data_IF_862841566304
#
_entry.id   IF_862841566304
#
_cell.length_a   1.000
_cell.length_b   1.000
_cell.length_c   1.000
_cell.angle_alpha   90.00
_cell.angle_beta   90.00
_cell.angle_gamma   90.00
#
_symmetry.space_group_name_H-M   'P 1'
#
loop_
_entity.id
_entity.type
_entity.pdbx_description
1 polymer ?
#
# COMPACT_ATOMS: atom_id res chain seq x y z
N UNK A 1 -51.19 9.95 41.45
CA UNK A 1 -51.40 9.67 40.08
C UNK A 1 -51.39 11.03 39.53
N UNK A 2 -49.78 11.40 39.16
CA UNK A 2 -49.61 12.50 38.40
C UNK A 2 -48.06 12.42 37.46
N UNK A 3 -48.52 12.80 36.26
CA UNK A 3 -47.81 11.98 35.04
C UNK A 3 -46.41 13.39 34.62
N UNK A 4 -45.57 12.70 34.97
CA UNK A 4 -44.19 13.90 34.82
C UNK A 4 -43.92 13.46 33.36
N UNK A 5 -44.53 14.66 32.11
CA UNK A 5 -44.03 14.65 31.24
C UNK A 5 -42.73 14.75 30.51
N UNK A 6 -41.61 14.28 30.43
CA UNK A 6 -40.08 14.50 30.06
C UNK A 6 -40.08 14.89 28.56
N UNK A 7 -40.08 16.50 28.83
CA UNK A 7 -39.59 16.60 26.97
C UNK A 7 -38.51 16.72 26.40
N UNK A 8 -37.85 15.42 26.43
CA UNK A 8 -36.54 15.24 25.37
C UNK A 8 -35.82 16.03 23.84
N UNK A 9 -35.55 17.37 24.66
CA UNK A 9 -35.37 18.29 23.32
C UNK A 9 -34.08 17.49 22.28
N UNK A 10 -34.54 17.07 21.37
CA UNK A 10 -33.49 16.41 20.73
C UNK A 10 -32.92 17.70 19.72
N UNK A 11 -31.68 18.12 20.17
CA UNK A 11 -30.67 19.23 19.48
C UNK A 11 -30.13 18.55 18.61
N UNK A 12 -30.49 17.68 16.88
CA UNK A 12 -29.97 17.85 15.67
C UNK A 12 -28.70 18.93 15.66
N UNK A 13 -27.67 18.44 15.79
CA UNK A 13 -26.43 19.31 15.64
C UNK A 13 -26.15 18.82 14.00
N UNK A 14 -26.65 19.93 13.34
CA UNK A 14 -26.22 19.41 11.76
C UNK A 14 -24.43 19.80 11.88
N UNK A 15 -23.55 18.75 12.05
CA UNK A 15 -22.22 19.28 11.45
C UNK A 15 -22.49 19.46 9.93
N UNK A 16 -22.24 20.18 9.26
CA UNK A 16 -21.71 21.11 7.90
C UNK A 16 -20.53 19.93 8.05
N UNK A 17 -20.64 19.06 7.45
CA UNK A 17 -19.17 18.44 7.05
C UNK A 17 -19.17 19.25 5.60
N UNK A 18 -18.48 20.04 5.24
CA UNK A 18 -18.21 20.27 3.63
C UNK A 18 -17.93 18.86 3.02
N UNK A 19 -18.99 18.28 2.24
CA UNK A 19 -18.37 17.34 1.48
C UNK A 19 -17.85 17.69 0.54
N UNK A 20 -16.46 17.74 0.42
CA UNK A 20 -15.49 17.35 -0.85
C UNK A 20 -15.51 16.07 -1.11
N UNK A 21 -15.94 15.40 -2.30
CA UNK A 21 -15.93 14.54 -2.87
C UNK A 21 -15.08 13.43 -1.89
N UNK A 22 -15.18 12.33 -2.11
CA UNK A 22 -14.49 11.00 -1.55
C UNK A 22 -13.19 10.98 -2.58
N UNK A 23 -13.55 11.11 -3.99
CA UNK A 23 -12.35 10.84 -4.94
C UNK A 23 -11.03 12.02 -4.87
N UNK A 24 -11.33 13.44 -4.57
CA UNK A 24 -10.57 14.60 -4.34
C UNK A 24 -10.87 15.69 -3.63
N UNK A 25 -10.25 16.64 -3.80
CA UNK A 25 -10.34 18.02 -3.31
C UNK A 25 -9.79 19.15 -3.83
N UNK A 26 -10.47 20.34 -3.89
CA UNK A 26 -9.91 21.68 -4.70
C UNK A 26 -8.82 21.86 -3.60
N UNK A 27 -7.63 22.14 -4.05
CA UNK A 27 -6.61 22.85 -2.96
C UNK A 27 -6.64 24.17 -2.89
N UNK A 28 -7.28 25.01 -2.34
CA UNK A 28 -7.42 26.49 -1.77
C UNK A 28 -5.76 26.82 -0.99
N UNK A 29 -4.42 26.24 -0.85
CA UNK A 29 -3.69 26.73 -0.45
C UNK A 29 -2.75 27.32 -1.91
N UNK A 30 -2.47 26.14 -2.73
CA UNK A 30 -1.58 26.50 -3.66
C UNK A 30 -2.54 26.83 -5.12
N UNK A 31 -3.25 27.98 -4.85
CA UNK A 31 -4.01 28.75 -5.60
C UNK A 31 -2.72 29.66 -6.60
N UNK A 32 -3.37 29.68 -7.83
CA UNK A 32 -3.00 31.33 -8.00
C UNK A 32 -3.69 32.11 -8.23
N UNK A 33 -3.82 33.22 -7.65
CA UNK A 33 -4.94 34.82 -8.03
C UNK A 33 -3.82 35.49 -8.15
N UNK A 34 -3.81 36.05 -9.29
CA UNK A 34 -2.72 37.12 -9.77
C UNK A 34 -3.48 38.24 -10.63
N UNK A 35 -3.32 39.70 -10.54
CA UNK A 35 -3.23 40.18 -11.24
C UNK A 35 -2.57 41.79 -12.23
N UNK A 36 -2.84 41.50 -13.03
CA UNK A 36 -1.56 42.04 -13.87
C UNK A 36 -2.22 43.40 -14.56
N UNK A 37 -1.60 44.48 -14.90
CA UNK A 37 -1.43 45.31 -15.91
C UNK A 37 -0.81 45.09 -17.31
N UNK A 38 -1.82 44.99 -18.33
CA UNK A 38 -0.85 45.24 -19.67
C UNK A 38 -1.93 46.59 -20.71
N UNK A 39 -0.27 47.37 -20.97
CA UNK A 39 -0.90 48.22 -22.18
C UNK A 39 -0.76 47.90 -23.33
N UNK A 40 -1.20 48.51 -24.19
CA UNK A 40 -1.31 48.40 -26.08
C UNK A 40 0.30 48.01 -25.97
N UNK A 41 -0.45 46.28 -26.88
CA UNK A 41 0.56 45.31 -27.31
C UNK A 41 1.89 44.78 -26.12
N UNK A 42 1.54 45.35 -25.15
CA UNK A 42 2.81 44.64 -23.82
C UNK A 42 2.06 43.30 -23.49
N UNK A 43 3.22 42.36 -23.44
CA UNK A 43 3.24 41.23 -23.33
C UNK A 43 3.81 41.12 -21.48
N UNK A 44 2.99 39.79 -21.14
CA UNK A 44 3.56 39.32 -19.67
C UNK A 44 3.25 38.02 -19.65
N UNK A 45 3.71 36.69 -18.85
CA UNK A 45 3.69 35.75 -18.16
C UNK A 45 3.50 35.67 -17.01
N UNK A 46 2.61 35.47 -16.57
CA UNK A 46 2.17 35.12 -14.97
C UNK A 46 2.14 33.21 -14.62
N UNK A 47 3.15 32.91 -13.97
CA UNK A 47 4.03 31.78 -13.59
C UNK A 47 2.65 31.15 -12.11
N UNK A 48 2.45 29.94 -12.73
CA UNK A 48 1.13 29.64 -11.28
C UNK A 48 2.27 28.84 -10.10
N UNK A 49 1.74 28.90 -9.11
CA UNK A 49 2.05 27.91 -8.38
C UNK A 49 2.47 26.76 -8.30
N UNK A 50 3.53 26.25 -7.55
CA UNK A 50 3.34 24.09 -7.59
C UNK A 50 1.98 23.96 -7.24
N UNK A 51 2.19 22.84 -8.36
CA UNK A 51 0.58 22.01 -8.03
C UNK A 51 1.63 20.81 -7.27
N UNK A 52 0.26 20.67 -6.75
CA UNK A 52 -0.03 19.48 -5.67
C UNK A 52 0.33 17.82 -6.74
N UNK A 53 1.40 17.04 -5.50
CA UNK A 53 1.70 15.81 -6.22
C UNK A 53 -0.16 14.89 -6.22
N UNK A 54 -0.25 14.64 -7.33
CA UNK A 54 -1.74 13.91 -7.48
C UNK A 54 -2.83 15.02 -8.36
N UNK A 55 -1.93 15.78 -8.46
CA UNK A 55 -3.03 17.00 -9.41
C UNK A 55 -3.37 16.16 -10.98
N UNK A 56 -4.88 16.12 -10.92
CA UNK A 56 -5.28 15.08 -12.56
C UNK A 56 -6.09 16.23 -13.20
N UNK A 57 -6.36 17.29 -12.63
CA UNK A 57 -7.45 18.67 -13.19
C UNK A 57 -6.85 19.42 -12.57
N UNK A 58 -7.23 20.55 -13.78
CA UNK A 58 -6.74 22.12 -13.32
C UNK A 58 -8.12 22.80 -13.56
N UNK A 59 -8.96 23.96 -12.45
CA UNK A 59 -9.34 25.17 -13.18
C UNK A 59 -8.68 26.03 -13.47
N UNK A 60 -8.67 26.93 -14.62
CA UNK A 60 -8.47 28.78 -14.18
C UNK A 60 -9.88 29.62 -14.57
N UNK A 61 -9.59 30.86 -14.41
CA UNK A 61 -10.33 31.60 -14.92
C UNK A 61 -9.59 32.77 -15.19
N UNK A 62 -9.99 33.57 -16.06
CA UNK A 62 -9.34 34.68 -17.09
C UNK A 62 -10.55 35.65 -16.96
N UNK A 63 -10.25 36.74 -16.11
CA UNK A 63 -11.09 37.99 -16.37
C UNK A 63 -10.32 39.38 -16.97
N UNK A 64 -10.47 39.81 -17.39
CA UNK A 64 -10.22 40.91 -18.32
C UNK A 64 -11.14 42.30 -17.53
N UNK A 65 -10.59 43.24 -16.66
CA UNK A 65 -11.59 44.38 -16.15
C UNK A 65 -11.17 45.95 -16.38
N UNK A 66 -12.22 46.51 -16.80
CA UNK A 66 -11.42 48.18 -16.92
C UNK A 66 -11.42 49.08 -15.78
N UNK A 67 -10.88 50.20 -15.85
CA UNK A 67 -10.68 50.42 -15.03
C UNK A 67 -11.73 51.32 -13.79
N UNK A 68 -11.19 50.79 -12.63
CA UNK A 68 -12.28 50.74 -11.39
C UNK A 68 -13.27 49.49 -11.36
N UNK A 69 -13.76 48.47 -12.05
CA UNK A 69 -13.83 47.24 -11.72
C UNK A 69 -12.80 46.44 -10.74
N UNK A 70 -13.43 45.33 -9.99
CA UNK A 70 -13.89 44.37 -9.03
C UNK A 70 -14.56 43.04 -9.53
N UNK A 71 -13.60 42.07 -9.58
CA UNK A 71 -14.35 40.73 -9.17
C UNK A 71 -15.62 40.90 -8.42
N UNK A 72 -16.58 40.41 -8.35
CA UNK A 72 -17.45 39.94 -7.54
C UNK A 72 -17.38 38.77 -6.56
N UNK A 73 -17.00 37.83 -7.06
CA UNK A 73 -17.04 36.42 -6.39
C UNK A 73 -15.45 36.06 -6.69
N UNK A 74 -14.45 34.81 -5.80
CA UNK A 74 -13.44 34.58 -6.15
C UNK A 74 -13.89 33.07 -6.80
N UNK A 75 -12.92 32.57 -7.52
CA UNK A 75 -13.08 30.81 -8.35
C UNK A 75 -13.13 30.49 -7.48
N UNK A 76 -12.05 30.46 -6.34
CA UNK A 76 -12.01 28.97 -5.25
C UNK A 76 -13.46 29.16 -4.04
N UNK A 77 -14.61 30.36 -4.09
CA UNK A 77 -15.80 30.44 -3.48
C UNK A 77 -16.70 29.92 -4.39
N UNK A 78 -16.79 29.90 -5.70
CA UNK A 78 -17.64 28.76 -6.82
C UNK A 78 -17.31 27.47 -6.85
N UNK A 79 -16.36 27.30 -6.57
CA UNK A 79 -15.83 25.57 -6.52
C UNK A 79 -16.10 24.87 -5.35
N UNK A 80 -16.68 25.73 -4.51
CA UNK A 80 -16.87 25.41 -2.82
C UNK A 80 -18.61 24.90 -3.32
N UNK A 81 -19.44 25.26 -4.11
CA UNK A 81 -20.63 24.81 -4.70
C UNK A 81 -20.26 23.33 -5.76
N UNK A 82 -19.58 22.75 -6.17
CA UNK A 82 -18.90 22.04 -7.26
C UNK A 82 -17.68 21.26 -6.54
N UNK A 83 -18.10 19.82 -5.79
CA UNK A 83 -17.96 18.96 -4.81
C UNK A 83 -16.71 18.41 -5.84
N UNK A 84 -16.68 18.45 -7.36
CA UNK A 84 -15.37 17.64 -7.73
C UNK A 84 -15.61 18.45 -9.07
N UNK A 85 -14.64 17.55 -10.34
CA UNK A 85 -14.33 18.18 -11.86
C UNK A 85 -15.63 17.49 -12.68
N UNK A 86 -16.32 16.68 -12.18
CA UNK A 86 -17.27 16.09 -13.23
C UNK A 86 -18.71 17.26 -13.69
N UNK A 87 -18.64 17.82 -12.12
CA UNK A 87 -19.47 19.42 -12.88
C UNK A 87 -19.40 20.14 -13.70
N UNK A 88 -18.06 20.40 -13.56
CA UNK A 88 -17.79 21.18 -14.75
C UNK A 88 -17.88 20.67 -16.14
N UNK A 89 -17.34 19.22 -16.34
CA UNK A 89 -17.46 18.65 -17.71
C UNK A 89 -18.67 18.03 -18.08
N UNK A 90 -20.12 18.44 -17.30
CA UNK A 90 -21.10 17.52 -17.71
C UNK A 90 -21.61 18.42 -18.40
N UNK A 91 -21.22 19.93 -18.75
CA UNK A 91 -21.74 20.93 -19.75
C UNK A 91 -21.45 21.74 -20.11
N UNK A 92 -22.04 22.51 -21.33
CA UNK A 92 -21.70 24.30 -20.89
C UNK A 92 -21.61 25.05 -19.85
N UNK A 93 -22.52 24.45 -19.14
CA UNK A 93 -23.51 25.05 -18.07
C UNK A 93 -21.90 25.22 -16.97
N UNK A 94 -21.76 24.21 -16.57
CA UNK A 94 -20.79 24.20 -15.55
C UNK A 94 -19.62 25.33 -15.87
N UNK A 95 -19.00 25.86 -17.04
CA UNK A 95 -17.65 26.33 -16.83
C UNK A 95 -18.52 27.32 -17.69
N UNK A 96 -19.54 28.00 -17.63
CA UNK A 96 -20.13 29.57 -17.86
C UNK A 96 -20.54 29.87 -16.06
N UNK A 97 -20.84 28.88 -15.16
CA UNK A 97 -21.22 28.76 -14.18
C UNK A 97 -19.72 29.76 -13.13
N UNK A 98 -18.71 29.13 -13.61
CA UNK A 98 -17.23 30.26 -13.29
C UNK A 98 -17.22 30.99 -13.78
N UNK A 99 -17.38 31.08 -14.81
CA UNK A 99 -17.24 32.69 -15.59
C UNK A 99 -17.45 33.95 -14.58
N UNK A 100 -16.64 35.16 -14.68
CA UNK A 100 -17.27 36.47 -14.23
C UNK A 100 -18.51 37.18 -14.34
N UNK A 101 -19.09 37.10 -13.62
CA UNK A 101 -20.53 38.09 -14.41
C UNK A 101 -19.72 39.50 -14.53
N UNK A 102 -18.86 39.93 -14.56
CA UNK A 102 -18.10 40.86 -14.88
C UNK A 102 -17.26 41.11 -15.72
N UNK A 103 -16.97 41.57 -16.25
CA UNK A 103 -15.92 41.67 -17.73
C UNK A 103 -15.36 43.40 -18.39
N UNK A 104 -14.71 43.81 -18.49
CA UNK A 104 -14.46 44.65 -19.02
C UNK A 104 -14.69 44.86 -20.52
N UNK A 105 -14.86 46.10 -20.90
CA UNK A 105 -15.27 45.73 -22.75
C UNK A 105 -13.78 45.73 -23.42
N UNK A 106 -12.49 45.69 -23.36
CA UNK A 106 -10.73 45.29 -23.59
C UNK A 106 -10.87 43.80 -23.77
N UNK A 107 -9.64 43.61 -24.52
CA UNK A 107 -9.68 42.23 -24.67
C UNK A 107 -7.97 41.62 -24.92
N UNK A 108 -7.71 40.18 -24.17
CA UNK A 108 -6.53 39.48 -24.66
C UNK A 108 -6.56 38.59 -25.46
N UNK A 109 -5.25 38.29 -25.83
CA UNK A 109 -4.86 36.96 -26.42
C UNK A 109 -4.40 36.57 -25.27
N UNK A 110 -4.54 35.04 -25.14
CA UNK A 110 -2.83 34.04 -24.19
C UNK A 110 -2.86 32.76 -24.66
N UNK A 111 -1.58 32.31 -24.65
CA UNK A 111 -0.97 31.30 -24.57
C UNK A 111 -0.38 30.55 -23.10
N UNK A 112 -0.89 29.06 -22.66
CA UNK A 112 -0.27 28.33 -21.89
C UNK A 112 1.03 27.61 -22.15
N UNK A 113 2.04 27.61 -21.26
CA UNK A 113 3.30 26.44 -21.30
C UNK A 113 3.79 26.16 -19.94
N UNK A 114 3.86 24.99 -20.49
CA UNK A 114 3.98 23.81 -19.66
C UNK A 114 5.78 24.12 -19.25
N UNK A 115 6.85 24.66 -19.99
CA UNK A 115 8.20 25.11 -19.72
C UNK A 115 8.25 26.45 -19.51
N UNK A 116 9.02 26.67 -18.62
CA UNK A 116 9.32 28.11 -18.49
C UNK A 116 10.30 29.12 -19.92
N UNK A 117 11.26 27.97 -20.27
CA UNK A 117 11.82 28.18 -21.46
C UNK A 117 11.29 28.68 -22.67
N UNK A 118 10.10 27.88 -22.75
CA UNK A 118 9.33 28.23 -23.79
C UNK A 118 8.15 29.16 -23.84
N UNK A 119 7.82 29.94 -22.61
CA UNK A 119 6.97 31.50 -22.19
C UNK A 119 7.88 32.08 -22.72
N UNK A 120 9.32 31.93 -21.87
CA UNK A 120 10.48 33.31 -22.56
C UNK A 120 10.24 33.36 -23.68
N UNK A 121 10.39 32.59 -24.93
CA UNK A 121 10.93 32.39 -26.21
C UNK A 121 9.54 33.07 -26.74
N UNK A 122 8.45 33.18 -26.18
CA UNK A 122 6.92 33.87 -26.92
C UNK A 122 7.35 35.21 -27.01
N UNK A 123 7.65 35.80 -25.47
CA UNK A 123 7.78 37.49 -25.27
C UNK A 123 8.69 37.72 -26.29
N UNK A 124 10.00 36.93 -27.02
CA UNK A 124 10.66 37.77 -27.58
C UNK A 124 10.16 37.58 -29.53
N UNK A 125 9.63 36.21 -29.65
CA UNK A 125 9.35 35.77 -31.07
C UNK A 125 8.53 35.68 -31.44
N UNK A 126 7.22 35.42 -30.12
CA UNK A 126 5.39 35.36 -30.64
C UNK A 126 4.83 34.29 -30.84
N UNK A 127 5.98 33.25 -31.14
CA UNK A 127 5.68 31.76 -31.64
C UNK A 127 5.41 31.14 -30.60
N UNK A 128 3.74 30.79 -30.80
CA UNK A 128 3.31 29.82 -30.34
C UNK A 128 3.43 28.19 -30.46
N UNK A 129 4.29 28.32 -31.02
CA UNK A 129 4.49 26.36 -31.58
C UNK A 129 4.39 25.48 -30.50
N UNK A 130 5.17 26.17 -29.64
CA UNK A 130 5.50 25.31 -28.16
C UNK A 130 4.65 25.45 -27.18
N UNK A 131 3.31 26.10 -26.93
CA UNK A 131 2.11 26.30 -26.36
C UNK A 131 1.51 24.85 -26.01
N UNK A 132 1.27 24.64 -25.14
CA UNK A 132 -0.03 23.36 -24.89
C UNK A 132 -1.36 23.86 -25.10
N UNK A 133 -1.57 24.92 -25.21
CA UNK A 133 -2.80 25.78 -24.96
C UNK A 133 -2.60 27.27 -25.87
N UNK A 134 -3.37 27.37 -26.85
CA UNK A 134 -3.68 28.85 -27.39
C UNK A 134 -5.07 29.38 -27.41
N UNK A 135 -5.33 30.37 -27.08
CA UNK A 135 -6.47 31.28 -27.15
C UNK A 135 -6.07 32.87 -28.08
N UNK A 136 -5.80 32.64 -29.30
CA UNK A 136 -6.10 33.79 -30.09
C UNK A 136 -6.84 34.36 -30.46
N UNK A 137 -8.26 34.30 -30.48
CA UNK A 137 -9.51 35.17 -30.67
C UNK A 137 -9.21 35.61 -29.29
N UNK A 138 -9.12 37.16 -29.52
CA UNK A 138 -9.27 38.25 -28.00
C UNK A 138 -10.43 37.91 -27.25
N UNK A 139 -10.51 37.58 -25.35
CA UNK A 139 -11.52 37.14 -25.29
C UNK A 139 -11.32 38.70 -23.80
N UNK A 140 -12.76 38.91 -23.21
CA UNK A 140 -13.04 39.76 -22.17
C UNK A 140 -12.37 38.70 -20.56
N UNK A 141 -13.51 37.60 -21.02
CA UNK A 141 -13.28 36.62 -19.71
C UNK A 141 -13.44 34.98 -20.26
N UNK A 142 -12.69 34.24 -19.66
CA UNK A 142 -12.73 33.16 -19.53
C UNK A 142 -12.62 31.88 -18.12
N UNK A 143 -13.27 30.54 -18.44
CA UNK A 143 -13.27 29.79 -17.62
C UNK A 143 -13.08 28.79 -18.01
N UNK A 144 -11.60 27.82 -18.15
CA UNK A 144 -11.79 26.34 -18.33
C UNK A 144 -11.37 25.17 -17.56
N UNK A 145 -11.63 24.01 -17.60
CA UNK A 145 -11.13 22.98 -17.18
C UNK A 145 -10.36 22.30 -17.80
N UNK A 146 -8.79 22.04 -17.25
CA UNK A 146 -7.65 21.37 -17.78
C UNK A 146 -7.72 19.89 -17.33
N UNK A 147 -7.78 18.60 -18.12
CA UNK A 147 -7.41 17.12 -17.42
C UNK A 147 -5.98 16.44 -18.25
N UNK A 148 -5.38 16.10 -16.87
CA UNK A 148 -4.31 15.18 -17.43
C UNK A 148 -4.30 14.36 -18.63
N UNK A 149 -5.83 13.79 -18.53
CA UNK A 149 -5.56 12.68 -20.13
C UNK A 149 -6.11 13.46 -21.50
N UNK A 150 -6.47 14.68 -20.98
CA UNK A 150 -7.15 15.36 -22.49
C UNK A 150 -6.35 16.81 -22.49
N UNK A 151 -5.70 17.35 -22.41
CA UNK A 151 -4.82 18.70 -22.39
C UNK A 151 -3.71 18.36 -22.67
N UNK A 152 -2.74 18.70 -23.42
CA UNK A 152 -1.33 18.52 -23.59
C UNK A 152 -0.38 19.60 -22.40
N UNK A 153 -1.74 20.29 -21.62
CA UNK A 153 -0.97 21.22 -20.67
C UNK A 153 -0.95 20.58 -19.32
N UNK A 154 -1.40 19.68 -18.60
CA UNK A 154 -1.30 19.21 -17.98
C UNK A 154 -0.84 17.39 -17.89
N UNK A 155 0.11 16.91 -17.44
CA UNK A 155 0.44 15.46 -17.09
C UNK A 155 0.90 15.36 -15.56
N UNK A 156 1.91 13.98 -15.55
CA UNK A 156 2.22 13.64 -14.32
C UNK A 156 3.41 14.10 -13.81
N UNK A 157 4.25 14.74 -14.68
CA UNK A 157 5.55 15.68 -14.70
C UNK A 157 5.11 17.21 -14.67
N UNK A 158 3.69 17.46 -14.94
CA UNK A 158 3.89 19.27 -14.74
C UNK A 158 3.33 19.85 -13.48
N UNK A 159 4.28 20.30 -13.13
CA UNK A 159 4.42 20.78 -11.54
C UNK A 159 4.11 22.08 -11.40
N UNK A 160 3.74 23.28 -12.90
CA UNK A 160 3.66 24.44 -12.74
C UNK A 160 3.43 25.06 -14.17
N UNK A 161 2.21 25.77 -14.73
CA UNK A 161 2.09 26.70 -15.77
C UNK A 161 2.30 27.78 -15.95
N UNK A 162 2.41 28.13 -17.68
CA UNK A 162 3.09 30.03 -17.58
C UNK A 162 1.82 29.82 -18.77
N UNK A 163 1.64 30.80 -18.30
CA UNK A 163 0.19 32.05 -18.43
C UNK A 163 0.73 33.02 -19.55
N UNK A 164 0.87 32.69 -20.57
CA UNK A 164 1.83 34.40 -21.66
C UNK A 164 0.38 35.06 -21.94
N UNK A 165 -0.26 36.32 -21.61
CA UNK A 165 -0.94 37.18 -21.83
C UNK A 165 -0.31 38.25 -22.69
N UNK A 166 -1.22 38.41 -23.89
CA UNK A 166 -0.65 39.88 -24.94
C UNK A 166 -2.44 41.10 -25.03
N UNK A 167 -2.22 41.91 -24.80
CA UNK A 167 -3.03 42.90 -25.09
C UNK A 167 -3.56 42.98 -26.50
N UNK A 168 -4.60 43.14 -26.93
CA UNK A 168 -4.94 43.32 -28.17
C UNK A 168 -5.53 44.99 -28.06
N UNK A 169 -5.93 45.60 -27.16
CA UNK A 169 -6.17 46.91 -27.08
C UNK A 169 -4.89 48.16 -27.70
N UNK A 170 -5.48 48.91 -28.49
CA UNK A 170 -4.95 49.59 -29.37
C UNK A 170 -4.28 50.82 -28.60
N UNK A 171 -5.01 51.18 -27.49
CA UNK A 171 -4.91 52.74 -26.85
C UNK A 171 -4.85 52.47 -25.26
N UNK A 172 -5.31 51.67 -24.86
CA UNK A 172 -5.83 51.54 -23.34
C UNK A 172 -5.28 50.84 -22.17
N UNK A 173 -4.73 50.79 -21.11
CA UNK A 173 -4.46 50.01 -20.52
C UNK A 173 -5.33 48.69 -20.25
N UNK A 174 -5.33 48.01 -19.78
CA UNK A 174 -6.07 46.26 -19.51
C UNK A 174 -5.62 45.86 -17.59
N UNK A 175 -6.64 45.67 -17.51
CA UNK A 175 -5.93 44.49 -15.93
C UNK A 175 -6.87 43.22 -16.24
N UNK A 176 -6.05 42.54 -15.93
CA UNK A 176 -5.82 40.88 -16.18
C UNK A 176 -6.11 40.04 -14.82
N UNK A 177 -7.17 39.66 -14.23
CA UNK A 177 -7.32 38.55 -13.08
C UNK A 177 -6.76 37.10 -13.56
N UNK A 178 -5.73 36.41 -13.21
CA UNK A 178 -5.88 35.00 -13.14
C UNK A 178 -5.59 34.51 -12.06
N UNK A 179 -7.34 33.42 -11.94
CA UNK A 179 -7.26 32.52 -10.89
C UNK A 179 -6.74 31.15 -11.44
N UNK A 180 -6.22 30.07 -10.95
CA UNK A 180 -5.81 29.04 -10.90
C UNK A 180 -5.97 27.72 -9.54
N UNK A 181 -6.52 26.89 -10.16
CA UNK A 181 -7.02 25.99 -8.83
C UNK A 181 -7.07 24.75 -9.22
N UNK A 182 -6.28 23.83 -8.84
CA UNK A 182 -5.63 22.36 -8.99
C UNK A 182 -6.86 21.14 -8.38
N UNK A 183 -7.37 20.37 -8.78
CA UNK A 183 -8.28 19.39 -8.61
C UNK A 183 -7.10 18.46 -8.17
N UNK A 184 -6.93 18.13 -6.80
CA UNK A 184 -5.87 16.48 -6.26
C UNK A 184 -7.01 15.31 -5.70
N UNK A 185 -6.70 14.66 -6.98
CA UNK A 185 -7.00 12.83 -7.16
C UNK A 185 -6.60 12.03 -5.66
N UNK A 186 -7.32 11.80 -4.76
CA UNK A 186 -6.86 10.98 -3.58
C UNK A 186 -6.11 9.72 -3.94
N UNK A 187 -6.27 8.96 -5.00
CA UNK A 187 -5.94 8.02 -5.10
C UNK A 187 -4.55 8.25 -5.90
N UNK A 188 -4.47 9.12 -6.80
CA UNK A 188 -2.75 9.92 -7.46
C UNK A 188 -1.81 10.01 -6.72
N UNK A 189 -2.53 11.02 -6.03
CA UNK A 189 -1.35 11.99 -4.53
C UNK A 189 -0.93 10.46 -3.92
N UNK A 190 -1.19 9.15 -3.95
CA UNK A 190 -0.37 8.75 -3.25
C UNK A 190 0.79 7.64 -3.66
N UNK A 191 1.14 8.62 -4.76
CA UNK A 191 2.33 8.53 -5.83
C UNK A 191 2.44 7.26 -6.53
N UNK A 192 1.18 6.25 -6.84
CA UNK A 192 1.93 5.31 -7.24
C UNK A 192 1.17 5.18 -8.83
N UNK A 193 2.21 5.60 -9.85
CA UNK A 193 2.03 5.07 -10.91
C UNK A 193 2.74 4.22 -11.53
N UNK A 194 3.21 4.14 -12.76
CA UNK A 194 3.32 2.60 -13.41
C UNK A 194 4.54 2.07 -12.61
N UNK A 195 5.59 3.22 -13.29
CA UNK A 195 7.19 3.19 -12.85
C UNK A 195 7.30 2.50 -11.22
N UNK A 196 6.70 3.56 -10.24
CA UNK A 196 6.66 3.37 -9.32
C UNK A 196 5.92 1.95 -8.79
N UNK A 197 5.11 1.36 -9.49
CA UNK A 197 4.42 0.41 -9.15
C UNK A 197 4.97 -0.55 -9.94
N UNK A 198 6.08 -0.66 -10.78
CA UNK A 198 6.70 -1.89 -11.11
C UNK A 198 8.40 -2.06 -10.06
N UNK A 199 8.57 -1.29 -9.20
CA UNK A 199 9.24 -1.28 -8.40
C UNK A 199 8.64 -2.15 -7.14
N UNK A 200 7.68 -2.06 -6.68
CA UNK A 200 7.09 -3.15 -6.24
C UNK A 200 6.89 -4.70 -6.66
N UNK A 201 6.59 -4.30 -7.92
CA UNK A 201 6.69 -5.78 -8.47
C UNK A 201 8.36 -6.62 -8.50
N UNK A 202 8.57 -5.69 -8.78
CA UNK A 202 10.37 -6.25 -9.03
C UNK A 202 10.37 -6.82 -7.65
N UNK A 203 10.25 -6.27 -6.25
CA UNK A 203 11.06 -6.91 -5.50
C UNK A 203 9.62 -7.91 -5.01
N UNK A 204 8.41 -8.12 -5.41
CA UNK A 204 7.58 -9.45 -4.99
C UNK A 204 8.26 -10.71 -5.90
N UNK A 205 8.99 -10.04 -7.05
CA UNK A 205 9.58 -10.98 -7.38
C UNK A 205 10.83 -11.90 -7.42
N UNK A 206 11.91 -10.78 -6.65
CA UNK A 206 12.73 -11.49 -5.64
C UNK A 206 12.63 -12.05 -4.55
N UNK A 207 11.71 -12.37 -3.98
CA UNK A 207 11.01 -13.46 -2.52
C UNK A 207 11.53 -14.63 -2.76
N UNK A 208 12.43 -15.08 -2.19
CA UNK A 208 12.25 -16.56 -2.60
C UNK A 208 11.79 -17.36 -2.62
N UNK A 209 9.85 -17.28 -2.06
CA UNK A 209 9.04 -17.70 -2.37
C UNK A 209 8.44 -18.18 -4.12
N UNK A 210 9.16 -16.82 -4.61
CA UNK A 210 8.00 -16.64 -6.10
C UNK A 210 8.39 -17.44 -7.10
N UNK A 211 9.89 -18.10 -7.00
CA UNK A 211 9.80 -18.80 -7.97
C UNK A 211 9.46 -20.52 -7.53
N UNK A 212 9.07 -20.53 -6.85
CA UNK A 212 8.40 -22.09 -6.65
C UNK A 212 6.74 -21.98 -6.83
N UNK A 213 6.02 -20.86 -6.81
CA UNK A 213 4.64 -20.29 -7.09
C UNK A 213 4.02 -21.08 -8.42
N UNK A 214 2.91 -21.30 -8.47
CA UNK A 214 1.91 -21.75 -9.41
C UNK A 214 1.14 -20.43 -10.05
N UNK A 215 0.54 -19.81 -9.15
CA UNK A 215 -0.09 -18.31 -9.58
C UNK A 215 0.61 -17.15 -9.42
N UNK A 216 1.94 -17.05 -10.06
CA UNK A 216 2.74 -16.03 -10.16
C UNK A 216 2.14 -14.37 -10.38
N UNK A 217 1.38 -14.57 -11.54
CA UNK A 217 0.73 -13.08 -11.81
C UNK A 217 -0.47 -12.67 -10.45
N UNK A 218 -1.34 -14.11 -10.34
CA UNK A 218 -1.94 -13.11 -8.58
C UNK A 218 -1.26 -12.94 -7.43
N UNK A 219 -0.29 -14.03 -7.50
CA UNK A 219 0.35 -13.41 -6.32
C UNK A 219 1.77 -12.21 -6.26
N UNK A 220 1.75 -11.47 -7.82
CA UNK A 220 2.46 -10.12 -7.74
C UNK A 220 1.50 -9.19 -7.60
N UNK A 221 0.26 -9.57 -8.08
CA UNK A 221 -1.13 -8.55 -8.28
C UNK A 221 -0.78 -8.70 -6.26
N UNK A 222 -1.56 -9.13 -5.84
CA UNK A 222 -1.94 -9.12 -4.62
C UNK A 222 -0.68 -8.83 -3.21
N UNK A 223 0.61 -9.10 -3.97
CA UNK A 223 1.93 -7.85 -3.09
C UNK A 223 1.38 -6.06 -3.57
N UNK A 224 1.32 -6.51 -4.66
CA UNK A 224 1.31 -4.95 -5.29
C UNK A 224 0.31 -4.20 -4.29
N UNK A 225 -1.10 -5.01 -4.62
CA UNK A 225 -2.30 -3.97 -3.57
C UNK A 225 -2.04 -4.22 -2.57
N UNK A 226 -1.71 -5.07 -1.36
CA UNK A 226 -1.20 -4.59 -0.11
C UNK A 226 -0.64 -3.85 0.02
N UNK A 227 0.80 -3.29 -0.34
CA UNK A 227 1.60 -2.24 -0.66
C UNK A 227 1.33 -1.21 -0.81
N UNK A 228 0.61 -1.11 -1.80
CA UNK A 228 0.07 0.53 -2.44
C UNK A 228 -1.39 0.68 -1.59
N UNK A 229 -1.77 -0.11 -0.99
CA UNK A 229 -2.80 0.30 -0.08
C UNK A 229 -3.08 0.58 1.22
N UNK A 230 -1.26 0.24 1.83
CA UNK A 230 -0.91 0.56 3.50
C UNK A 230 -0.25 1.72 3.04
N UNK A 231 0.71 1.64 2.24
CA UNK A 231 1.58 2.66 2.12
C UNK A 231 1.60 3.83 0.80
N UNK A 232 1.67 5.14 1.11
CA UNK A 232 1.89 6.05 -0.58
C UNK A 232 3.18 5.67 -0.61
N UNK A 233 3.95 6.10 -1.91
CA UNK A 233 4.72 5.69 -2.35
C UNK A 233 6.16 6.73 -1.88
N UNK A 234 5.76 7.70 -1.75
CA UNK A 234 7.12 8.21 -0.63
C UNK A 234 7.19 7.82 0.52
N UNK A 235 6.41 7.04 1.52
CA UNK A 235 6.49 6.49 2.55
C UNK A 235 6.95 5.00 2.79
N UNK A 236 6.83 4.31 1.81
CA UNK A 236 7.62 3.13 1.35
C UNK A 236 8.73 3.24 1.34
N UNK A 237 9.22 4.25 -0.01
CA UNK A 237 10.44 4.38 0.00
C UNK A 237 11.66 5.08 1.05
N UNK A 238 10.74 5.56 2.47
CA UNK A 238 11.15 6.31 2.84
C UNK A 238 11.40 5.10 4.36
N UNK A 239 10.84 3.93 4.22
CA UNK A 239 10.97 2.96 5.07
C UNK A 239 12.23 2.94 5.59
N UNK A 240 12.82 2.34 6.98
CA UNK A 240 14.39 1.55 7.44
C UNK A 240 14.22 0.28 6.18
N UNK A 241 15.33 -0.46 6.84
CA UNK A 241 15.61 -1.56 5.79
C UNK A 241 14.65 -2.24 6.54
N UNK A 242 14.90 -2.55 8.18
CA UNK A 242 14.19 -3.84 8.93
C UNK A 242 12.43 -3.19 8.90
N UNK A 243 12.06 -2.04 8.75
CA UNK A 243 10.68 -1.71 8.18
C UNK A 243 10.48 -1.91 6.89
N UNK A 244 10.96 -1.90 6.10
CA UNK A 244 11.00 -2.38 4.62
C UNK A 244 10.69 -3.72 4.75
N UNK A 245 11.61 -4.51 5.43
CA UNK A 245 11.74 -6.11 5.49
C UNK A 245 10.33 -6.60 5.63
N UNK A 246 9.91 -6.39 6.88
CA UNK A 246 8.93 -6.50 7.16
C UNK A 246 7.18 -5.88 6.59
N UNK A 247 7.46 -5.32 6.15
CA UNK A 247 6.71 -4.56 5.07
C UNK A 247 6.19 -5.98 3.42
N UNK A 248 7.41 -6.24 3.26
CA UNK A 248 7.35 -7.36 2.05
C UNK A 248 7.41 -8.39 2.27
N UNK A 249 7.58 -8.62 4.05
CA UNK A 249 7.01 -10.20 4.38
C UNK A 249 5.72 -10.29 4.26
N UNK A 250 5.27 -9.08 5.05
CA UNK A 250 3.30 -9.06 5.35
C UNK A 250 2.64 -9.29 4.04
N UNK A 251 3.29 -8.13 3.47
CA UNK A 251 2.82 -8.51 1.82
C UNK A 251 2.79 -9.72 1.32
N UNK A 252 4.06 -11.01 0.64
CA UNK A 252 3.88 -11.97 0.26
C UNK A 252 2.97 -12.89 1.09
N UNK A 253 3.17 -12.91 2.16
CA UNK A 253 1.92 -13.81 3.23
C UNK A 253 0.97 -13.30 2.78
N UNK A 254 0.27 -12.18 2.54
CA UNK A 254 -1.11 -12.04 2.30
C UNK A 254 -1.29 -12.30 1.25
N UNK A 255 -0.42 -12.18 0.14
CA UNK A 255 -0.66 -12.22 -1.27
C UNK A 255 -0.71 -14.00 -1.26
N UNK A 256 0.30 -14.48 -0.65
CA UNK A 256 0.07 -16.04 -0.90
C UNK A 256 -1.78 -16.48 0.01
N UNK A 257 -1.47 -15.91 1.11
CA UNK A 257 -2.83 -16.43 1.38
C UNK A 257 -4.22 -16.17 -0.04
N UNK A 258 -4.08 -14.97 -0.49
CA UNK A 258 -5.36 -14.51 -1.34
C UNK A 258 -4.87 -15.89 -2.53
N UNK A 259 -3.69 -16.49 -2.94
CA UNK A 259 -3.60 -17.27 -4.04
C UNK A 259 -4.24 -18.92 -3.28
N UNK A 260 -4.05 -19.19 -2.15
CA UNK A 260 -3.87 -20.24 -1.44
C UNK A 260 -2.27 -21.12 -1.43
N UNK A 261 -1.42 -20.26 -1.61
CA UNK A 261 -0.42 -20.97 -1.73
C UNK A 261 0.71 -21.00 -0.77
N UNK A 262 0.25 -20.39 1.05
CA UNK A 262 0.69 -20.06 1.64
C UNK A 262 1.66 -21.55 3.01
N UNK A 263 0.81 -22.24 2.07
CA UNK A 263 1.40 -24.06 2.49
C UNK A 263 2.56 -23.47 1.81
N UNK A 264 2.97 -23.49 0.46
CA UNK A 264 4.23 -23.65 0.28
C UNK A 264 5.42 -23.07 0.74
N UNK A 265 5.27 -21.76 1.01
CA UNK A 265 6.11 -20.54 1.39
C UNK A 265 6.50 -21.43 3.08
N UNK A 266 5.40 -21.96 3.51
CA UNK A 266 6.07 -23.05 5.10
C UNK A 266 6.76 -23.32 5.04
N UNK A 267 6.47 -24.60 3.99
CA UNK A 267 7.09 -25.69 3.50
C UNK A 267 8.51 -25.33 2.98
N UNK A 268 8.97 -24.28 2.75
CA UNK A 268 10.24 -24.24 1.94
C UNK A 268 10.95 -23.71 3.52
N UNK A 269 10.30 -23.43 4.32
CA UNK A 269 11.49 -23.10 6.15
C UNK A 269 11.26 -24.77 6.83
N UNK A 270 10.11 -25.04 6.74
CA UNK A 270 10.26 -26.77 7.07
C UNK A 270 11.20 -27.81 6.26
N UNK A 271 11.62 -27.65 5.44
CA UNK A 271 12.32 -28.35 4.35
C UNK A 271 13.92 -27.99 4.68
N UNK A 272 13.99 -26.81 4.83
CA UNK A 272 15.15 -26.00 4.88
C UNK A 272 15.56 -27.03 6.51
N UNK A 273 14.71 -26.88 7.55
CA UNK A 273 14.89 -27.41 9.28
C UNK A 273 15.29 -28.40 9.01
N UNK A 274 14.22 -29.19 7.99
CA UNK A 274 14.84 -30.69 8.05
C UNK A 274 16.00 -31.36 7.30
N UNK A 275 16.48 -30.71 6.23
CA UNK A 275 17.56 -30.62 5.78
C UNK A 275 18.38 -30.04 6.53
N UNK A 276 18.66 -29.74 7.42
CA UNK A 276 19.61 -29.06 8.59
C UNK A 276 19.64 -30.49 9.72
N UNK A 277 18.64 -30.85 9.99
CA UNK A 277 18.38 -32.17 10.68
C UNK A 277 19.04 -33.53 10.18
N UNK A 278 18.86 -33.59 8.81
CA UNK A 278 19.28 -34.93 7.93
C UNK A 278 21.39 -34.98 8.12
N UNK A 279 21.20 -33.57 8.18
CA UNK A 279 23.11 -33.24 7.93
C UNK A 279 23.36 -33.29 9.66
N UNK A 280 23.03 -33.48 10.45
CA UNK A 280 22.61 -33.39 11.82
C UNK A 280 23.02 -31.59 12.45
N UNK A 281 22.71 -30.49 11.21
CA UNK A 281 23.28 -29.35 11.91
C UNK A 281 21.61 -29.09 12.86
N UNK A 282 21.76 -29.45 13.91
CA UNK A 282 20.27 -29.73 14.74
C UNK A 282 20.36 -28.24 15.18
N UNK A 283 21.42 -26.88 15.42
CA UNK A 283 21.36 -25.89 15.84
C UNK A 283 20.62 -25.05 15.14
N UNK A 284 20.86 -25.08 13.71
CA UNK A 284 20.06 -24.37 12.49
C UNK A 284 18.64 -24.87 12.27
N UNK A 285 18.62 -25.84 12.11
CA UNK A 285 17.06 -26.45 12.72
C UNK A 285 16.13 -25.80 13.76
N UNK A 286 16.71 -25.65 14.72
CA UNK A 286 16.32 -25.04 16.16
C UNK A 286 15.96 -23.51 15.75
N UNK A 287 16.66 -22.66 14.77
CA UNK A 287 16.82 -21.36 14.63
C UNK A 287 16.23 -21.32 13.95
N UNK A 288 15.96 -21.90 12.50
CA UNK A 288 14.87 -21.78 11.68
C UNK A 288 13.35 -21.95 11.90
N UNK A 289 13.10 -22.82 13.20
CA UNK A 289 12.13 -22.89 13.53
C UNK A 289 11.59 -22.24 14.62
N UNK A 290 12.32 -21.73 15.59
CA UNK A 290 12.29 -20.19 15.91
C UNK A 290 11.89 -19.14 15.70
N UNK A 291 12.73 -18.64 14.44
CA UNK A 291 12.72 -17.52 13.81
C UNK A 291 11.61 -17.52 12.92
N UNK A 292 10.97 -18.59 12.20
CA UNK A 292 10.01 -18.47 11.26
C UNK A 292 8.83 -19.30 12.08
N UNK A 293 8.44 -19.61 12.65
CA UNK A 293 7.09 -20.55 13.00
C UNK A 293 7.05 -19.97 14.64
N UNK A 294 7.70 -19.99 15.83
CA UNK A 294 7.18 -19.92 17.08
C UNK A 294 7.26 -18.03 17.40
N UNK A 295 8.25 -17.46 16.84
CA UNK A 295 8.26 -16.19 17.33
C UNK A 295 7.28 -15.47 16.10
N UNK A 296 7.07 -15.55 15.18
CA UNK A 296 5.86 -15.27 14.02
C UNK A 296 4.25 -15.80 14.84
N UNK A 297 4.26 -16.69 15.60
CA UNK A 297 3.12 -17.38 16.15
C UNK A 297 2.10 -17.67 15.01
N UNK A 298 3.36 -18.35 14.21
CA UNK A 298 2.30 -19.57 12.81
C UNK A 298 2.88 -20.61 13.04
N UNK A 299 3.35 -21.58 13.90
CA UNK A 299 3.83 -23.12 13.74
C UNK A 299 2.88 -23.47 14.08
N UNK A 300 2.24 -24.80 13.19
CA UNK A 300 1.66 -26.27 13.65
C UNK A 300 2.08 -26.75 14.58
N UNK A 301 1.04 -28.10 14.87
CA UNK A 301 1.47 -29.24 15.67
C UNK A 301 3.09 -29.86 15.34
N UNK A 302 2.96 -29.74 13.72
CA UNK A 302 4.26 -30.27 13.57
C UNK A 302 5.34 -29.58 13.34
N UNK A 303 5.27 -28.24 13.62
CA UNK A 303 7.02 -27.44 13.70
C UNK A 303 6.77 -27.45 15.27
N UNK A 304 6.19 -27.60 15.91
CA UNK A 304 6.65 -27.43 17.64
C UNK A 304 7.07 -29.46 17.80
N UNK A 305 6.37 -30.51 17.16
CA UNK A 305 6.58 -31.63 17.03
C UNK A 305 8.59 -31.80 16.65
N UNK A 306 8.96 -31.20 15.08
CA UNK A 306 10.50 -31.12 15.08
C UNK A 306 11.32 -30.06 15.91
N UNK A 307 10.70 -29.30 16.71
CA UNK A 307 11.59 -28.20 17.35
C UNK A 307 12.20 -28.85 18.80
N UNK A 308 10.55 -29.78 19.04
CA UNK A 308 11.15 -30.56 20.47
C UNK A 308 11.56 -32.10 20.00
N UNK A 309 11.73 -32.51 19.24
CA UNK A 309 12.71 -33.41 18.62
C UNK A 309 14.04 -32.81 18.68
N UNK A 310 14.23 -31.57 18.12
CA UNK A 310 15.74 -30.88 18.22
C UNK A 310 16.03 -30.83 19.53
N UNK A 311 15.53 -30.42 20.55
CA UNK A 311 16.10 -30.21 21.79
C UNK A 311 15.53 -31.57 22.28
N UNK A 312 15.39 -32.35 22.21
CA UNK A 312 15.81 -34.02 22.58
C UNK A 312 17.25 -34.20 21.84
N UNK A 313 17.50 -34.07 20.64
CA UNK A 313 18.60 -34.62 20.02
C UNK A 313 19.60 -33.89 20.87
N UNK A 314 19.60 -32.83 21.36
CA UNK A 314 20.47 -31.99 21.78
C UNK A 314 20.61 -31.95 23.28
N UNK A 315 20.09 -32.95 23.99
CA UNK A 315 20.05 -33.29 25.53
C UNK A 315 19.37 -32.14 26.29
N UNK A 316 18.88 -30.65 25.73
CA UNK A 316 18.00 -29.76 26.41
C UNK A 316 16.73 -30.61 26.62
N UNK A 317 16.16 -31.12 27.30
CA UNK A 317 14.67 -32.12 27.76
C UNK A 317 14.09 -31.38 28.36
N UNK A 318 14.35 -30.63 29.21
CA UNK A 318 13.05 -29.09 29.78
C UNK A 318 12.69 -27.91 28.48
N UNK A 319 13.30 -27.89 27.62
CA UNK A 319 12.99 -27.36 26.76
C UNK A 319 12.06 -28.31 25.58
N UNK A 320 12.47 -28.97 25.85
CA UNK A 320 11.78 -30.29 25.20
C UNK A 320 10.10 -30.36 25.55
N UNK A 321 10.33 -30.22 26.91
CA UNK A 321 9.02 -30.57 27.82
C UNK A 321 8.20 -29.46 27.73
N UNK A 322 8.53 -27.93 27.95
CA UNK A 322 8.17 -26.42 27.87
C UNK A 322 7.35 -26.59 26.44
N UNK A 323 8.25 -26.89 25.03
CA UNK A 323 7.53 -26.88 23.70
C UNK A 323 6.35 -27.91 23.46
N UNK A 324 6.71 -29.04 24.43
CA UNK A 324 5.73 -30.06 24.44
C UNK A 324 4.09 -29.86 25.02
N UNK A 325 4.65 -29.45 25.95
CA UNK A 325 3.14 -28.59 26.80
C UNK A 325 2.79 -28.09 26.40
N UNK A 326 3.30 -26.57 25.85
CA UNK A 326 2.64 -25.82 25.55
C UNK A 326 1.79 -26.00 23.81
N UNK A 327 2.70 -26.83 23.22
CA UNK A 327 1.76 -27.69 22.36
C UNK A 327 1.19 -28.45 22.08
N UNK A 328 0.85 -29.68 23.11
CA UNK A 328 -0.19 -30.20 23.67
C UNK A 328 -1.41 -29.78 24.01
N UNK A 329 -1.70 -28.53 24.43
CA UNK A 329 -2.47 -27.22 25.12
C UNK A 329 -3.17 -27.36 23.74
N UNK A 330 -2.65 -26.81 22.69
CA UNK A 330 -3.32 -26.20 21.15
C UNK A 330 -3.44 -27.15 20.24
N UNK A 331 -2.81 -28.05 20.16
CA UNK A 331 -2.69 -29.32 19.53
C UNK A 331 -3.18 -31.01 20.34
N UNK A 332 -4.11 -31.21 21.09
CA UNK A 332 -4.11 -32.32 22.13
C UNK A 332 -4.04 -33.58 21.30
N UNK A 333 -4.50 -33.88 20.11
CA UNK A 333 -4.79 -35.36 19.30
C UNK A 333 -4.00 -35.32 18.71
N UNK A 334 -2.51 -34.32 18.39
CA UNK A 334 -1.15 -34.61 17.34
C UNK A 334 -0.56 -36.01 17.95
N UNK A 335 -0.86 -36.41 16.85
CA UNK A 335 0.07 -37.80 16.68
C UNK A 335 1.80 -38.13 16.90
N UNK A 336 2.24 -36.81 16.49
CA UNK A 336 3.53 -36.81 16.13
C UNK A 336 4.05 -35.71 17.69
N UNK A 337 3.09 -35.17 17.99
CA UNK A 337 3.55 -34.04 19.59
C UNK A 337 3.95 -35.56 20.95
N UNK A 338 2.48 -36.56 20.28
CA UNK A 338 2.41 -37.75 21.20
C UNK A 338 3.64 -38.53 21.29
N UNK A 339 4.01 -39.02 20.16
CA UNK A 339 5.31 -39.31 19.84
C UNK A 339 6.68 -38.52 20.31
N UNK A 340 6.64 -37.78 20.29
CA UNK A 340 7.99 -36.78 20.86
C UNK A 340 7.64 -36.60 22.44
N UNK A 341 6.52 -37.02 23.31
CA UNK A 341 6.54 -36.84 24.63
C UNK A 341 6.79 -37.94 24.91
N UNK A 342 6.50 -39.39 24.19
CA UNK A 342 7.01 -41.12 24.40
C UNK A 342 8.35 -40.46 24.38
N UNK A 343 9.41 -40.20 23.27
CA UNK A 343 10.89 -40.16 23.55
C UNK A 343 10.81 -39.40 24.37
N UNK A 344 10.93 -38.06 25.11
CA UNK A 344 11.31 -37.68 25.89
C UNK A 344 11.02 -38.33 27.27
N UNK A 345 10.10 -38.99 27.31
CA UNK A 345 10.04 -39.73 28.95
C UNK A 345 10.56 -40.79 28.61
N UNK A 346 11.25 -41.57 27.47
CA UNK A 346 12.66 -42.43 27.66
C UNK A 346 14.18 -41.54 28.43
N UNK A 347 14.18 -40.66 28.28
CA UNK A 347 15.28 -39.87 28.63
C UNK A 347 14.93 -38.75 30.04
N UNK A 348 13.87 -38.89 30.89
CA UNK A 348 13.60 -38.24 31.70
C UNK A 348 13.30 -38.85 32.99
N UNK A 349 13.46 -39.97 32.72
CA UNK A 349 12.76 -41.66 34.08
C UNK A 349 11.55 -41.80 33.98
N UNK A 350 11.18 -41.17 33.29
CA UNK A 350 9.41 -41.39 32.85
C UNK A 350 9.18 -42.10 32.38
N UNK A 351 9.92 -43.88 32.39
CA UNK A 351 10.10 -44.79 30.99
C UNK A 351 8.70 -45.60 31.18
N UNK A 352 7.66 -45.57 32.31
CA UNK A 352 6.22 -46.22 32.99
C UNK A 352 5.19 -45.42 31.40
N UNK A 353 5.60 -44.34 31.28
CA UNK A 353 4.59 -42.96 30.80
C UNK A 353 4.79 -43.54 29.72
N UNK A 354 5.71 -43.12 28.68
CA UNK A 354 6.51 -43.59 27.84
C UNK A 354 5.77 -45.36 27.29
N UNK A 355 5.82 -45.86 27.71
CA UNK A 355 5.10 -47.32 27.86
C UNK A 355 3.79 -47.22 27.01
N UNK A 356 3.06 -46.79 28.20
CA UNK A 356 1.13 -46.57 28.00
C UNK A 356 1.15 -45.39 26.39
N UNK A 357 1.98 -44.24 26.50
CA UNK A 357 1.84 -43.70 25.10
C UNK A 357 2.06 -44.65 23.81
N UNK A 358 3.21 -45.39 23.91
CA UNK A 358 3.47 -46.48 22.79
C UNK A 358 2.41 -47.25 22.52
N UNK A 359 1.96 -48.52 24.00
CA UNK A 359 0.69 -49.07 23.67
C UNK A 359 -0.47 -48.36 23.06
N UNK A 360 -0.90 -47.01 23.35
CA UNK A 360 -2.02 -46.63 23.21
C UNK A 360 -2.09 -46.36 21.38
N UNK A 361 -0.62 -45.89 20.97
CA UNK A 361 -0.74 -45.73 19.45
C UNK A 361 0.15 -46.52 18.30
N UNK A 362 0.38 -46.78 18.77
CA UNK A 362 1.16 -48.24 18.30
C UNK A 362 0.24 -48.48 16.89
N UNK A 363 -1.00 -48.79 16.73
CA UNK A 363 -1.79 -48.49 15.93
C UNK A 363 -2.41 -47.65 14.81
N UNK A 364 -1.62 -46.49 15.06
CA UNK A 364 -1.58 -45.43 14.68
C UNK A 364 -0.94 -44.85 13.42
N UNK A 365 -1.14 -43.47 12.38
CA UNK A 365 0.23 -43.32 12.08
C UNK A 365 0.72 -41.73 12.42
N UNK A 366 1.81 -41.29 12.28
CA UNK A 366 2.16 -40.06 12.30
C UNK A 366 2.26 -38.96 10.89
N UNK A 367 2.04 -39.85 9.83
CA UNK A 367 1.93 -39.17 8.71
C UNK A 367 0.88 -39.99 8.01
N UNK A 368 0.51 -39.68 6.50
CA UNK A 368 -0.36 -40.18 5.82
C UNK A 368 0.34 -41.77 4.96
N UNK A 369 1.75 -41.88 5.66
CA UNK A 369 2.19 -42.87 5.28
C UNK A 369 3.24 -43.50 5.57
N UNK A 370 3.67 -42.87 6.89
CA UNK A 370 4.59 -43.45 8.09
C UNK A 370 3.31 -43.79 9.07
N UNK A 371 3.75 -44.99 9.93
CA UNK A 371 3.18 -45.75 10.92
C UNK A 371 3.90 -45.19 12.39
N UNK A 372 3.57 -45.20 13.21
CA UNK A 372 4.15 -44.97 14.30
C UNK A 372 5.44 -45.81 15.20
N UNK A 373 5.41 -46.72 14.65
CA UNK A 373 6.13 -47.87 14.70
C UNK A 373 6.84 -47.98 13.68
N UNK A 374 6.86 -47.52 12.67
CA UNK A 374 8.18 -47.12 11.28
C UNK A 374 8.94 -45.80 12.20
N UNK A 375 8.08 -44.78 12.49
CA UNK A 375 9.05 -43.53 13.07
C UNK A 375 9.47 -43.60 14.20
N UNK A 376 8.67 -44.74 15.33
CA UNK A 376 9.94 -45.07 16.11
C UNK A 376 11.33 -45.67 16.14
N UNK A 377 10.88 -46.29 14.99
CA UNK A 377 12.58 -47.31 14.90
C UNK A 377 13.49 -46.27 14.11
N UNK A 378 13.24 -45.82 13.46
CA UNK A 378 13.53 -44.01 12.74
C UNK A 378 14.53 -43.19 13.61
N UNK A 379 13.82 -42.72 14.35
CA UNK A 379 14.03 -41.96 15.87
C UNK A 379 14.96 -42.80 16.64
N UNK A 380 14.61 -44.03 16.95
CA UNK A 380 15.58 -44.73 17.95
C UNK A 380 16.96 -44.81 17.28
N UNK A 381 17.26 -44.63 15.76
CA UNK A 381 18.22 -45.15 15.53
C UNK A 381 19.07 -44.19 15.09
N UNK A 382 18.40 -42.76 14.88
CA UNK A 382 18.69 -41.74 15.15
C UNK A 382 19.17 -40.97 16.43
N UNK A 383 18.94 -41.18 17.48
CA UNK A 383 18.98 -41.05 19.17
C UNK A 383 20.51 -41.81 19.50
N UNK A 384 20.48 -43.22 18.73
CA UNK A 384 22.28 -44.07 19.08
C UNK A 384 23.08 -42.96 18.36
N UNK A 385 22.71 -42.83 16.84
CA UNK A 385 23.92 -41.85 15.74
C UNK A 385 24.29 -40.50 17.28
N UNK A 386 23.44 -40.13 17.60
CA UNK A 386 23.52 -38.85 18.52
C UNK A 386 23.93 -38.95 19.90
N UNK A 387 24.43 -40.87 20.24
CA UNK A 387 24.79 -40.93 21.30
C UNK A 387 23.68 -40.11 22.42
N UNK A 388 22.80 -40.74 22.36
CA UNK A 388 21.25 -40.80 23.60
C UNK A 388 21.08 -41.90 24.10
N UNK A 389 21.36 -41.81 25.60
CA UNK A 389 21.37 -43.14 26.24
C UNK A 389 20.12 -43.80 25.70
N UNK A 390 20.38 -45.38 25.25
CA UNK A 390 19.35 -46.36 24.90
C UNK A 390 18.96 -47.56 25.52
N UNK A 391 18.93 -47.67 27.09
CA UNK A 391 18.49 -48.44 27.69
C UNK A 391 17.29 -48.87 27.49
N UNK A 392 16.63 -48.29 27.19
CA UNK A 392 15.09 -48.54 27.43
C UNK A 392 14.26 -48.82 25.51
N UNK A 393 14.93 -48.78 24.75
CA UNK A 393 14.70 -48.92 23.38
C UNK A 393 14.08 -50.05 23.25
N UNK A 394 15.18 -51.12 23.68
CA UNK A 394 14.17 -52.33 23.39
C UNK A 394 13.01 -53.03 23.76
N UNK A 395 13.13 -52.23 25.12
CA UNK A 395 12.02 -52.68 26.08
C UNK A 395 10.94 -51.87 24.97
N UNK A 396 10.69 -50.82 25.01
CA UNK A 396 9.68 -50.45 23.45
C UNK A 396 9.87 -51.23 22.52
N UNK A 397 10.41 -51.51 21.93
CA UNK A 397 10.21 -52.04 20.63
C UNK A 397 9.61 -53.93 20.85
N UNK A 398 9.94 -54.22 21.84
CA UNK A 398 9.06 -55.59 22.63
C UNK A 398 7.41 -55.11 22.37
N UNK A 399 6.89 -53.89 22.81
CA UNK A 399 5.93 -52.90 23.21
C UNK A 399 5.14 -53.24 21.89
N UNK A 400 5.87 -52.48 20.68
CA UNK A 400 5.73 -52.22 19.46
C UNK A 400 5.34 -53.69 18.33
N UNK A 401 6.15 -54.22 19.18
CA UNK A 401 6.07 -56.20 18.56
C UNK A 401 4.64 -56.78 18.83
#
# INVERSE_FOLDING_TARGET
MTSKIVNALFLFGTFFCFAQSKEGYWDNIRTTNETITLRAGEKKIVKTAEFPEGTTELVYRITVLDDNQKLSSSLVSLLKAIPDPTGISQGTAGAVFLMSSISGTDKCKYAIFSQAKEADNYLNTEKTTKACFVQDSPINKEAKLLKSKTSDCLNSKTQQLYFAFQSDNWVMKQTIVLEVVPWVDNKASRGWDVANKNEIIALGKNTKVFATLTNKESFLAGFLEKVTQKYTHKDFIGLLPIEKSAAIESATEEALLKTGELKKYYDLFRNKANAALSTLHVEDAISILQAEFISKNRAEALDYAILAKCFILTKQFDKAEDVLKTATEKFPTDTNLQLQNAHLYLFTDRVSEAKELHKKFKNQNVSTTVSWIQQTKQDFELFKKQHLPDDYFNKILKILE
#
